data_IF_165804366835
#
_entry.id   IF_165804366835
#
_cell.length_a   1.000
_cell.length_b   1.000
_cell.length_c   1.000
_cell.angle_alpha   90.00
_cell.angle_beta   90.00
_cell.angle_gamma   90.00
#
_symmetry.space_group_name_H-M   'P 1'
#
loop_
_entity.id
_entity.type
_entity.pdbx_description
1 polymer ?
#
# COMPACT_ATOMS: atom_id res chain seq x y z
N UNK A 1 7.77 -22.56 -6.06
CA UNK A 1 6.62 -22.54 -5.06
C UNK A 1 6.30 -21.80 -4.69
N UNK A 2 4.93 -20.70 -4.81
CA UNK A 2 4.08 -19.96 -4.39
C UNK A 2 3.89 -19.97 -3.28
N UNK A 3 4.61 -18.86 -2.46
CA UNK A 3 4.38 -18.51 -1.50
C UNK A 3 3.04 -17.99 -0.70
N UNK A 4 1.77 -18.69 -0.68
CA UNK A 4 1.07 -18.64 0.06
C UNK A 4 1.03 -17.31 0.86
N UNK A 5 0.66 -15.77 0.65
CA UNK A 5 0.59 -15.01 2.10
C UNK A 5 -0.94 -15.15 2.68
N UNK A 6 -1.08 -15.58 3.97
CA UNK A 6 -2.02 -15.80 5.28
C UNK A 6 -2.46 -14.38 5.36
N UNK A 7 -2.10 -13.56 5.55
CA UNK A 7 -2.35 -11.93 5.43
C UNK A 7 -1.65 -10.94 5.46
N UNK A 8 -2.72 -9.75 4.53
CA UNK A 8 -2.32 -8.60 4.71
C UNK A 8 -1.60 -7.58 5.57
N UNK A 9 -0.39 -7.07 4.57
CA UNK A 9 0.45 -6.29 5.63
C UNK A 9 0.69 -4.59 5.04
N UNK A 10 0.76 -4.02 5.88
CA UNK A 10 1.35 -2.48 5.33
C UNK A 10 2.46 -2.54 5.88
N UNK A 11 3.67 -1.97 4.74
CA UNK A 11 4.91 -1.96 5.48
C UNK A 11 5.20 -0.19 5.17
N UNK A 12 6.58 -0.25 5.88
CA UNK A 12 6.72 1.02 6.26
C UNK A 12 7.23 2.28 5.26
N UNK A 13 6.27 2.75 5.33
CA UNK A 13 6.20 4.14 4.06
C UNK A 13 7.77 4.58 4.17
N UNK A 14 8.00 5.35 2.29
CA UNK A 14 9.44 5.17 2.35
C UNK A 14 9.50 6.59 1.02
N UNK A 15 10.10 7.21 0.58
CA UNK A 15 11.23 8.25 1.91
C UNK A 15 10.68 9.03 3.00
N UNK A 16 10.86 9.43 3.92
CA UNK A 16 10.52 10.39 4.88
C UNK A 16 11.86 10.85 5.87
N UNK A 17 11.62 11.87 5.98
CA UNK A 17 11.18 13.04 5.71
C UNK A 17 12.08 14.04 4.63
N UNK A 18 11.99 14.58 3.40
CA UNK A 18 12.48 15.55 2.69
C UNK A 18 12.09 15.54 1.21
N UNK A 19 11.50 14.38 0.29
CA UNK A 19 10.98 14.40 -0.33
C UNK A 19 9.46 14.90 -1.00
N UNK A 20 9.24 15.41 -1.79
CA UNK A 20 7.75 15.65 -1.73
C UNK A 20 6.47 14.05 -2.33
N UNK A 21 7.27 13.18 -2.14
CA UNK A 21 6.51 12.20 -2.51
C UNK A 21 7.06 10.99 -1.54
N UNK A 22 5.90 9.73 -1.37
CA UNK A 22 6.19 9.04 -0.18
C UNK A 22 5.64 7.52 -0.58
N UNK A 23 5.82 6.41 -0.43
CA UNK A 23 5.91 5.52 -1.10
C UNK A 23 5.28 4.35 -0.10
N UNK A 24 3.73 4.26 0.07
CA UNK A 24 3.12 3.26 0.69
C UNK A 24 3.12 1.73 0.72
N UNK A 25 4.21 0.93 0.87
CA UNK A 25 4.29 -0.82 0.29
C UNK A 25 2.74 -1.41 1.04
N UNK A 26 2.72 -2.08 0.83
CA UNK A 26 1.33 -3.14 1.03
C UNK A 26 1.74 -4.57 0.60
N UNK A 27 1.11 -5.56 1.00
CA UNK A 27 1.21 -6.87 0.17
C UNK A 27 -0.31 -7.44 0.89
N UNK A 28 -0.86 -7.83 -0.44
CA UNK A 28 -2.29 -8.22 -0.54
C UNK A 28 -2.19 -10.12 -0.10
N UNK A 29 -3.10 -10.60 0.46
CA UNK A 29 -2.92 -11.71 0.67
C UNK A 29 -4.02 -12.49 -0.51
N UNK A 30 -4.88 -11.87 -0.58
CA UNK A 30 -5.97 -12.08 -1.46
C UNK A 30 -6.49 -11.14 -2.51
N UNK A 31 -7.07 -10.85 -3.80
CA UNK A 31 -7.64 -10.27 -4.26
C UNK A 31 -8.73 -9.21 -3.68
N UNK A 32 -8.54 -8.23 -3.71
CA UNK A 32 -9.63 -7.14 -2.61
C UNK A 32 -9.48 -5.95 -3.33
N UNK A 33 -10.36 -5.18 -2.94
CA UNK A 33 -10.64 -3.57 -2.96
C UNK A 33 -9.67 -2.60 -2.06
N UNK A 34 -9.03 -1.45 -2.45
CA UNK A 34 -8.09 -1.60 -1.61
C UNK A 34 -8.31 0.05 -1.84
N UNK A 35 -8.24 0.92 -0.26
CA UNK A 35 -8.42 1.82 -0.09
C UNK A 35 -7.36 2.39 1.19
N UNK A 36 -6.74 3.80 1.01
CA UNK A 36 -5.84 4.30 1.25
C UNK A 36 -5.87 5.70 2.37
N UNK A 37 -6.45 5.66 3.40
CA UNK A 37 -6.70 6.58 4.43
C UNK A 37 -5.78 7.33 5.08
N UNK A 38 -5.10 8.45 4.93
CA UNK A 38 -4.68 9.20 5.56
C UNK A 38 -4.48 9.90 6.69
N UNK A 39 -4.49 9.99 7.97
CA UNK A 39 -4.65 10.93 9.14
C UNK A 39 -4.00 11.66 9.20
N UNK A 40 -3.41 12.91 9.77
CA UNK A 40 -3.23 13.67 10.77
C UNK A 40 -2.55 13.20 12.30
N UNK A 41 -1.59 13.93 12.86
CA UNK A 41 -1.08 13.36 14.51
C UNK A 41 -2.60 13.53 15.06
N UNK A 42 -3.60 14.15 14.46
CA UNK A 42 -4.65 14.08 15.47
C UNK A 42 -5.80 13.40 15.12
N UNK A 43 -5.55 12.70 14.30
CA UNK A 43 -6.61 11.62 13.98
C UNK A 43 -7.51 12.45 12.20
N UNK A 44 -7.20 13.40 12.08
CA UNK A 44 -8.31 14.36 11.08
C UNK A 44 -7.70 13.61 9.53
N UNK A 45 -8.69 13.38 8.86
CA UNK A 45 -8.35 12.83 7.72
C UNK A 45 -8.08 13.78 6.33
N UNK A 46 -6.79 14.00 6.21
CA UNK A 46 -6.09 14.56 5.46
C UNK A 46 -5.97 14.21 4.05
N UNK A 47 -6.21 12.89 3.50
CA UNK A 47 -6.69 12.45 2.38
C UNK A 47 -6.94 10.96 2.43
N UNK A 48 -7.89 10.83 1.13
CA UNK A 48 -7.80 9.38 1.13
C UNK A 48 -7.61 8.88 -0.25
N UNK A 49 -6.95 8.02 -0.82
CA UNK A 49 -6.49 7.25 -2.22
C UNK A 49 -7.43 6.36 -2.52
N UNK A 50 -8.52 5.95 -3.28
CA UNK A 50 -9.25 4.96 -3.92
C UNK A 50 -8.27 4.45 -4.78
N UNK A 51 -7.53 3.16 -4.68
CA UNK A 51 -6.92 2.51 -5.92
C UNK A 51 -7.48 1.65 -6.56
N UNK A 52 -8.40 0.70 -5.90
CA UNK A 52 -9.73 0.08 -6.43
C UNK A 52 -9.02 -1.06 -6.27
N UNK A 53 -9.57 -2.57 -7.15
CA UNK A 53 -9.54 -4.15 -7.15
C UNK A 53 -8.13 -4.19 -7.39
N UNK A 54 -7.59 -4.59 -6.79
CA UNK A 54 -5.91 -5.60 -6.73
C UNK A 54 -5.89 -7.12 -6.75
N UNK A 55 -4.99 -7.48 -7.20
CA UNK A 55 -5.30 -9.01 -7.12
C UNK A 55 -4.12 -9.11 -5.68
N UNK A 56 -3.62 -10.69 -5.12
CA UNK A 56 -3.02 -10.91 -4.50
C UNK A 56 -1.53 -10.43 -4.90
N UNK A 57 -0.82 -9.82 -3.90
CA UNK A 57 0.78 -9.47 -4.15
C UNK A 57 1.50 -8.45 -3.86
N UNK A 58 2.29 -8.21 -3.71
CA UNK A 58 3.68 -7.08 -3.24
C UNK A 58 3.50 -5.81 -4.04
N UNK A 59 3.34 -4.47 -3.50
CA UNK A 59 2.83 -2.99 -4.16
C UNK A 59 3.67 -2.43 -3.46
N UNK A 60 5.55 -3.04 -3.78
CA UNK A 60 6.17 -2.20 -3.20
C UNK A 60 7.05 -0.96 -4.58
N UNK A 61 6.63 -0.72 -5.43
CA UNK A 61 7.39 -0.02 -6.52
C UNK A 61 6.52 0.94 -7.11
N UNK A 62 7.23 2.07 -7.48
CA UNK A 62 6.27 2.49 -8.71
C UNK A 62 6.62 1.25 -10.27
N UNK A 63 5.53 1.03 -10.11
CA UNK A 63 5.18 0.19 -11.35
C UNK A 63 5.96 -0.83 -11.94
N UNK A 64 6.22 -1.55 -10.69
CA UNK A 64 6.58 -3.43 -11.30
C UNK A 64 5.67 -4.28 -10.58
N UNK A 65 4.63 -4.25 -10.68
CA UNK A 65 4.01 -5.76 -11.11
C UNK A 65 4.10 -6.51 -12.18
N UNK A 66 5.92 -7.49 -11.67
CA UNK A 66 6.27 -8.16 -12.56
C UNK A 66 5.28 -9.15 -12.93
N UNK A 67 4.64 -9.21 -13.60
CA UNK A 67 4.15 -10.94 -14.32
C UNK A 67 5.60 -11.47 -14.65
#
# INVERSE_FOLDING_TARGET
MFQVREYSNLLQNYPNPFNPETWIPYDLANSVNVKITIYDANGSVVRTLEVGNLSAGSYISRGQSSD
#
